data_IF_300723986728
#
_entry.id   IF_300723986728
#
_cell.length_a   1.000
_cell.length_b   1.000
_cell.length_c   1.000
_cell.angle_alpha   90.00
_cell.angle_beta   90.00
_cell.angle_gamma   90.00
#
_symmetry.space_group_name_H-M   'P 1'
#
loop_
_entity.id
_entity.type
_entity.pdbx_description
1 polymer ?
#
# COMPACT_ATOMS: atom_id res chain seq x y z
N UNK A 1 -2.90 9.47 22.62
CA UNK A 1 -4.21 9.66 22.43
C UNK A 1 -4.12 8.48 21.57
N UNK A 2 -5.23 7.57 21.51
CA UNK A 2 -5.67 6.48 20.94
C UNK A 2 -6.08 6.75 19.44
N UNK A 3 -5.68 6.48 18.17
CA UNK A 3 -6.52 6.78 17.16
C UNK A 3 -7.49 6.06 16.54
N UNK A 4 -8.44 5.61 17.45
CA UNK A 4 -9.50 4.48 17.36
C UNK A 4 -10.53 4.41 18.25
N UNK A 5 -11.64 4.45 18.52
CA UNK A 5 -12.53 4.71 19.67
C UNK A 5 -12.51 2.87 19.94
N UNK A 6 -12.70 2.57 21.19
CA UNK A 6 -12.85 1.35 21.79
C UNK A 6 -14.17 0.64 21.35
N UNK A 7 -13.91 -0.05 20.32
CA UNK A 7 -15.15 -1.13 20.33
C UNK A 7 -15.33 -2.23 21.14
N UNK A 8 -16.42 -2.47 21.78
CA UNK A 8 -16.78 -3.66 23.18
C UNK A 8 -16.69 -5.17 21.74
N UNK A 9 -15.91 -5.76 22.51
CA UNK A 9 -15.78 -7.21 21.92
C UNK A 9 -17.29 -7.62 22.03
N UNK A 10 -17.62 -8.37 20.95
CA UNK A 10 -18.94 -9.15 20.92
C UNK A 10 -19.07 -9.94 22.20
N UNK A 11 -20.81 -10.34 22.76
CA UNK A 11 -20.64 -11.08 23.27
C UNK A 11 -21.13 -12.30 22.37
N UNK A 12 -20.77 -13.67 23.01
CA UNK A 12 -21.90 -14.82 22.26
C UNK A 12 -23.32 -14.64 21.94
N UNK A 13 -23.76 -14.72 22.90
CA UNK A 13 -25.20 -13.85 23.00
C UNK A 13 -25.52 -13.18 21.36
N UNK A 14 -25.11 -12.16 21.46
CA UNK A 14 -25.33 -10.86 20.63
C UNK A 14 -24.19 -11.61 19.14
N UNK A 15 -23.64 -12.27 19.04
CA UNK A 15 -23.22 -13.06 18.01
C UNK A 15 -24.08 -13.56 17.35
N UNK A 16 -24.99 -14.68 18.36
CA UNK A 16 -25.76 -15.50 17.56
C UNK A 16 -27.28 -14.91 17.17
N UNK A 17 -27.65 -13.55 17.74
CA UNK A 17 -28.74 -12.97 17.43
C UNK A 17 -28.19 -12.21 15.92
N UNK A 18 -27.11 -11.64 15.87
CA UNK A 18 -26.45 -11.41 14.24
C UNK A 18 -26.23 -12.55 13.05
N UNK A 19 -26.01 -13.39 13.90
CA UNK A 19 -26.23 -14.75 12.38
C UNK A 19 -27.72 -14.91 12.43
N UNK A 20 -28.77 -14.67 13.29
CA UNK A 20 -30.23 -15.39 12.82
C UNK A 20 -30.88 -14.30 11.71
N UNK A 21 -30.32 -13.10 12.48
CA UNK A 21 -30.86 -11.97 11.82
C UNK A 21 -30.18 -12.24 10.23
N UNK A 22 -28.89 -12.39 9.80
CA UNK A 22 -28.14 -12.33 8.62
C UNK A 22 -29.08 -13.68 7.50
N UNK A 23 -29.33 -14.90 8.99
CA UNK A 23 -30.02 -16.09 8.16
C UNK A 23 -31.28 -15.83 7.81
N UNK A 24 -32.13 -15.16 8.40
CA UNK A 24 -33.45 -14.40 7.69
C UNK A 24 -33.49 -13.49 6.78
N UNK A 25 -32.87 -12.74 6.50
CA UNK A 25 -32.58 -11.98 4.84
C UNK A 25 -33.22 -12.62 3.91
N UNK A 26 -33.98 -12.67 3.41
CA UNK A 26 -34.39 -13.37 1.77
C UNK A 26 -33.59 -12.86 0.73
N UNK A 27 -33.09 -11.17 0.91
CA UNK A 27 -32.95 -10.72 -0.25
C UNK A 27 -30.99 -10.73 -0.36
N UNK A 28 -30.61 -11.48 0.55
CA UNK A 28 -29.17 -11.71 0.58
C UNK A 28 -28.84 -13.50 1.23
N UNK A 29 -29.29 -14.09 0.86
CA UNK A 29 -29.76 -15.68 1.40
C UNK A 29 -28.01 -15.98 1.55
N UNK A 30 -27.34 -16.98 2.54
CA UNK A 30 -26.20 -17.77 2.84
C UNK A 30 -25.73 -18.41 1.16
N UNK A 31 -24.62 -18.27 0.88
CA UNK A 31 -24.46 -19.16 -0.38
C UNK A 31 -24.64 -20.70 -0.39
N UNK A 32 -24.87 -22.03 -0.95
CA UNK A 32 -24.44 -22.79 -0.24
C UNK A 32 -23.13 -23.64 -0.90
N UNK A 33 -23.03 -24.58 -0.73
CA UNK A 33 -21.76 -25.32 -0.96
C UNK A 33 -21.88 -25.39 -2.25
N UNK A 34 -22.74 -25.83 -3.41
CA UNK A 34 -22.98 -25.87 -4.44
C UNK A 34 -22.27 -24.65 -5.26
N UNK A 35 -22.82 -23.63 -4.84
CA UNK A 35 -23.20 -21.81 -5.42
C UNK A 35 -21.37 -21.88 -5.07
N UNK A 36 -20.29 -21.85 -4.30
CA UNK A 36 -19.35 -21.73 -3.87
C UNK A 36 -18.34 -22.74 -4.27
N UNK A 37 -18.69 -23.89 -5.32
CA UNK A 37 -18.04 -24.89 -5.74
C UNK A 37 -17.73 -24.46 -7.40
N UNK A 38 -19.11 -23.82 -7.51
CA UNK A 38 -18.92 -22.86 -9.14
C UNK A 38 -18.39 -21.49 -9.04
N UNK A 39 -18.00 -20.76 -7.52
CA UNK A 39 -17.41 -19.55 -7.98
C UNK A 39 -16.05 -19.69 -8.58
N UNK A 40 -16.24 -18.24 -9.56
CA UNK A 40 -14.57 -17.83 -9.98
C UNK A 40 -13.79 -16.90 -9.71
N UNK A 41 -12.70 -17.00 -10.05
CA UNK A 41 -12.06 -15.70 -9.55
C UNK A 41 -12.14 -14.59 -10.51
N UNK A 42 -12.15 -13.41 -9.29
CA UNK A 42 -12.32 -12.26 -10.15
C UNK A 42 -11.58 -11.60 -11.24
N UNK A 43 -10.37 -12.46 -11.83
CA UNK A 43 -9.66 -11.65 -12.43
C UNK A 43 -10.14 -12.76 -14.21
N UNK A 44 -10.86 -14.55 -13.48
CA UNK A 44 -11.53 -14.56 -14.74
C UNK A 44 -12.72 -14.15 -15.13
N UNK A 45 -13.86 -13.72 -14.35
CA UNK A 45 -14.81 -13.08 -14.50
C UNK A 45 -15.10 -11.48 -15.16
N UNK A 46 -13.66 -10.65 -14.46
CA UNK A 46 -13.42 -9.69 -15.42
C UNK A 46 -12.14 -8.97 -15.34
N UNK A 47 -11.50 -9.57 -16.80
CA UNK A 47 -10.27 -10.12 -17.12
C UNK A 47 -9.88 -8.13 -17.27
N UNK A 48 -10.85 -7.57 -18.32
CA UNK A 48 -10.25 -5.65 -18.10
C UNK A 48 -9.91 -5.13 -17.15
N UNK A 49 -10.68 -5.31 -15.90
CA UNK A 49 -10.92 -4.93 -14.61
C UNK A 49 -9.54 -4.82 -13.87
N UNK A 50 -9.31 -6.26 -13.96
CA UNK A 50 -8.16 -6.66 -13.38
C UNK A 50 -6.72 -6.56 -13.61
N UNK A 51 -7.18 -6.49 -14.76
CA UNK A 51 -6.04 -6.02 -15.97
C UNK A 51 -5.57 -4.03 -15.42
N UNK A 52 -6.68 -3.62 -15.43
CA UNK A 52 -6.31 -2.03 -15.09
C UNK A 52 -6.12 -1.57 -13.82
N UNK A 53 -6.48 -2.59 -12.42
CA UNK A 53 -5.94 -2.28 -11.43
C UNK A 53 -4.20 -2.68 -11.72
N UNK A 54 -3.95 -3.61 -12.26
CA UNK A 54 -2.69 -4.10 -11.66
C UNK A 54 -1.85 -2.99 -12.28
N UNK A 55 -2.21 -2.47 -13.62
CA UNK A 55 -1.85 -0.77 -13.95
C UNK A 55 -0.94 0.12 -13.25
N UNK A 56 -2.23 0.35 -12.05
CA UNK A 56 -2.16 1.11 -11.21
C UNK A 56 -1.24 1.52 -9.93
N UNK A 57 -0.78 0.01 -9.58
CA UNK A 57 0.24 0.36 -8.47
C UNK A 57 1.74 0.88 -8.93
N UNK A 58 1.85 2.25 -8.41
CA UNK A 58 2.87 3.39 -8.44
C UNK A 58 3.64 3.80 -9.71
N UNK A 59 4.56 4.36 -9.08
CA UNK A 59 5.28 5.05 -10.30
C UNK A 59 5.65 3.54 -11.50
N UNK A 60 6.33 3.84 -12.58
CA UNK A 60 6.92 2.91 -13.47
C UNK A 60 8.06 2.96 -12.88
N UNK A 61 8.56 0.91 -12.60
CA UNK A 61 9.70 0.86 -12.51
C UNK A 61 10.60 1.56 -13.54
N UNK A 62 11.97 2.55 -12.59
CA UNK A 62 12.53 3.24 -13.95
C UNK A 62 13.37 2.02 -13.55
N UNK A 63 14.20 1.88 -14.93
CA UNK A 63 15.63 0.80 -14.68
C UNK A 63 16.84 0.74 -14.03
N UNK A 64 17.00 1.64 -13.69
CA UNK A 64 17.92 2.24 -12.99
C UNK A 64 17.38 3.31 -11.73
N UNK A 65 16.84 3.19 -10.39
CA UNK A 65 16.41 3.60 -9.32
C UNK A 65 17.88 4.35 -9.03
N UNK A 66 17.48 5.71 -8.14
CA UNK A 66 18.49 6.07 -6.98
C UNK A 66 18.29 5.03 -6.05
N UNK A 67 19.50 4.60 -5.37
CA UNK A 67 19.54 3.96 -4.34
C UNK A 67 19.58 5.09 -3.25
N UNK A 68 18.66 4.52 -2.08
CA UNK A 68 18.70 5.75 -1.01
C UNK A 68 19.65 4.78 -0.44
N UNK A 69 20.70 5.24 0.24
CA UNK A 69 21.76 4.94 0.92
C UNK A 69 21.67 5.94 2.44
N UNK A 70 21.95 5.49 3.27
CA UNK A 70 22.42 6.49 5.04
C UNK A 70 23.76 7.14 5.15
N UNK A 71 23.90 7.86 5.06
CA UNK A 71 25.75 8.04 5.29
C UNK A 71 25.48 9.36 6.37
N UNK A 72 27.23 9.08 7.14
CA UNK A 72 27.29 10.57 8.33
C UNK A 72 28.19 11.51 7.56
N UNK A 73 27.82 12.53 7.53
CA UNK A 73 28.36 13.62 7.02
C UNK A 73 28.58 14.37 7.88
N UNK A 74 30.12 15.48 7.80
CA UNK A 74 30.42 16.34 9.03
C UNK A 74 29.64 17.48 8.88
N UNK A 75 29.09 18.00 10.31
CA UNK A 75 28.45 19.22 9.88
C UNK A 75 28.28 19.93 9.30
N UNK A 76 29.87 20.73 9.19
CA UNK A 76 30.26 21.51 8.61
C UNK A 76 30.23 21.34 6.94
N UNK A 77 30.18 20.28 5.84
CA UNK A 77 29.56 19.49 4.67
C UNK A 77 28.24 19.78 4.92
N UNK A 78 27.45 18.93 5.84
CA UNK A 78 25.93 18.96 5.58
C UNK A 78 25.61 20.98 5.23
N UNK A 79 25.35 21.11 6.36
CA UNK A 79 25.22 22.68 5.95
C UNK A 79 26.18 23.40 4.98
N UNK A 80 27.00 23.17 3.69
CA UNK A 80 26.99 23.56 2.74
C UNK A 80 26.40 23.09 1.69
N UNK A 81 26.23 21.99 1.83
CA UNK A 81 25.59 21.11 0.92
C UNK A 81 24.13 21.34 0.73
N UNK A 82 22.85 21.96 2.11
CA UNK A 82 21.75 22.16 2.47
C UNK A 82 21.65 24.30 1.83
N UNK A 83 22.81 24.73 2.04
CA UNK A 83 22.65 26.10 1.23
C UNK A 83 22.45 26.12 -0.02
N UNK A 84 22.82 25.04 -1.02
CA UNK A 84 22.44 24.92 -2.55
C UNK A 84 20.90 25.06 -2.76
N UNK A 85 20.31 24.83 -1.52
CA UNK A 85 18.64 25.35 -1.68
C UNK A 85 17.56 24.19 -2.17
N UNK A 86 16.95 24.43 -2.95
CA UNK A 86 15.80 23.63 -3.10
C UNK A 86 16.39 22.50 -4.10
N UNK A 87 16.39 21.35 -3.94
CA UNK A 87 17.02 20.25 -5.07
C UNK A 87 18.45 20.00 -3.92
N UNK A 88 18.93 20.10 -3.14
CA UNK A 88 20.39 20.45 -2.61
C UNK A 88 20.57 18.61 -2.60
N UNK A 89 20.11 17.81 -2.60
CA UNK A 89 19.95 16.22 -2.60
C UNK A 89 20.24 15.88 -3.91
N UNK A 90 19.94 16.20 -4.83
CA UNK A 90 19.75 16.11 -6.59
C UNK A 90 21.45 16.62 -6.49
N UNK A 91 21.44 18.54 -6.06
CA UNK A 91 22.85 18.64 -6.51
C UNK A 91 23.88 17.65 -5.91
N UNK A 92 24.30 17.27 -4.74
CA UNK A 92 24.52 16.10 -4.25
C UNK A 92 25.05 14.93 -5.13
N UNK A 93 23.72 14.67 -5.18
CA UNK A 93 24.28 13.10 -6.42
C UNK A 93 25.08 13.74 -7.66
N UNK A 94 24.60 14.81 -8.37
CA UNK A 94 25.63 15.40 -9.45
C UNK A 94 27.13 15.68 -9.05
N UNK A 95 27.25 16.64 -7.69
CA UNK A 95 28.77 16.40 -7.06
C UNK A 95 29.29 14.82 -6.70
N UNK A 96 28.76 13.67 -6.39
CA UNK A 96 29.37 12.84 -6.10
C UNK A 96 29.34 11.65 -7.86
N UNK A 97 28.89 12.13 -8.26
CA UNK A 97 28.90 11.08 -9.76
C UNK A 97 30.23 11.66 -10.28
N UNK A 98 30.58 13.02 -10.49
CA UNK A 98 31.75 13.98 -11.16
C UNK A 98 33.01 13.70 -10.19
N UNK A 99 32.81 13.56 -8.63
CA UNK A 99 33.90 12.98 -8.20
C UNK A 99 34.04 11.26 -8.25
N UNK A 100 33.48 10.81 -8.92
CA UNK A 100 34.12 9.06 -9.27
C UNK A 100 33.78 8.83 -10.76
N UNK A 101 33.79 9.82 -11.40
CA UNK A 101 34.05 10.07 -12.96
C UNK A 101 32.67 9.47 -13.69
N UNK A 102 31.12 10.22 -13.15
CA UNK A 102 30.36 9.84 -13.56
C UNK A 102 29.39 10.56 -14.21
#
# INVERSE_FOLDING_TARGET
MTKYPYIKPLTDEEEAEIQKEIAYDPDAPEATDEQIAQAKSFAEVFPDLAESIKRSRGRPQIDNPKEQVSIRLSPDVLKKLKALGRGWQSKVDDILRKAVGL
#
